data_IF_743942286372
#
_entry.id   IF_743942286372
#
_cell.length_a   1.000
_cell.length_b   1.000
_cell.length_c   1.000
_cell.angle_alpha   90.00
_cell.angle_beta   90.00
_cell.angle_gamma   90.00
#
_symmetry.space_group_name_H-M   'P 1'
#
loop_
_entity.id
_entity.type
_entity.pdbx_description
1 polymer ?
#
# COMPACT_ATOMS: atom_id res chain seq x y z
N UNK A 1 -3.02 3.20 -13.61
CA UNK A 1 -2.49 1.61 -13.73
C UNK A 1 -1.23 1.50 -12.95
N UNK A 2 0.03 1.94 -13.40
CA UNK A 2 1.07 1.54 -12.66
C UNK A 2 1.36 1.60 -10.55
N UNK A 3 1.10 2.56 -10.40
CA UNK A 3 0.70 3.52 -9.10
C UNK A 3 -0.11 2.07 -8.44
N UNK A 4 -1.14 1.44 -9.00
CA UNK A 4 -2.31 0.44 -8.38
C UNK A 4 -1.80 -0.88 -8.12
N UNK A 5 -0.77 -1.24 -9.42
CA UNK A 5 0.34 -2.88 -9.38
C UNK A 5 1.04 -2.37 -8.02
N UNK A 6 2.18 -0.93 -8.14
CA UNK A 6 3.00 -1.22 -7.19
C UNK A 6 2.19 -1.14 -6.02
N UNK A 7 0.83 -0.60 -5.65
CA UNK A 7 0.25 -0.81 -4.12
C UNK A 7 -0.18 -2.03 -3.90
N UNK A 8 -0.33 -2.89 -4.90
CA UNK A 8 -0.63 -4.75 -5.05
C UNK A 8 0.64 -5.40 -4.57
N UNK A 9 1.83 -4.79 -5.15
CA UNK A 9 3.10 -5.29 -4.87
C UNK A 9 3.19 -5.10 -3.64
N UNK A 10 3.04 -3.94 -2.53
CA UNK A 10 3.32 -3.63 -1.41
C UNK A 10 2.91 -4.61 -0.65
N UNK A 11 1.23 -4.91 -0.65
CA UNK A 11 0.61 -6.02 0.17
C UNK A 11 1.03 -7.41 0.05
N UNK A 12 1.39 -7.66 -1.19
CA UNK A 12 2.46 -9.27 -0.91
C UNK A 12 3.58 -9.29 -1.04
N UNK A 13 4.67 -8.29 -0.87
CA UNK A 13 5.41 -7.88 0.00
C UNK A 13 5.14 -8.37 1.67
N UNK A 14 4.20 -7.48 2.26
CA UNK A 14 3.55 -7.75 3.70
C UNK A 14 3.49 -9.23 3.80
N UNK A 15 2.77 -10.43 3.09
CA UNK A 15 2.43 -11.79 3.09
C UNK A 15 3.83 -12.42 2.99
N UNK A 16 4.80 -11.87 2.50
CA UNK A 16 5.71 -12.76 2.08
C UNK A 16 6.77 -12.41 3.31
N UNK A 17 6.83 -11.27 3.37
CA UNK A 17 7.88 -10.65 5.12
C UNK A 17 7.61 -11.15 6.44
N UNK A 18 6.11 -11.03 5.85
CA UNK A 18 5.33 -10.91 7.66
C UNK A 18 4.91 -10.06 8.35
N UNK A 19 4.75 -9.71 9.47
CA UNK A 19 4.52 -8.84 10.40
C UNK A 19 4.06 -9.27 12.13
N UNK A 20 4.06 -8.56 12.95
CA UNK A 20 3.68 -8.69 14.15
C UNK A 20 2.81 -7.85 14.71
N UNK A 21 2.34 -8.12 15.50
CA UNK A 21 1.39 -6.88 16.65
C UNK A 21 2.39 -7.29 17.65
N UNK A 22 2.83 -6.78 18.51
CA UNK A 22 3.22 -6.01 20.09
C UNK A 22 2.46 -6.31 21.10
N UNK A 23 2.86 -6.11 22.09
CA UNK A 23 2.32 -6.23 23.33
C UNK A 23 1.18 -5.24 23.33
N UNK A 24 1.34 -3.66 23.09
CA UNK A 24 0.10 -2.70 22.86
C UNK A 24 -0.73 -2.55 22.25
N UNK A 25 -1.16 -3.60 20.67
CA UNK A 25 -1.51 -4.13 19.97
C UNK A 25 -1.17 -3.07 18.60
N UNK A 26 0.07 -2.50 18.69
CA UNK A 26 0.90 -1.82 17.52
C UNK A 26 1.05 -2.94 16.55
N UNK A 27 1.17 -2.95 15.20
CA UNK A 27 1.57 -3.53 14.14
C UNK A 27 3.32 -3.30 13.99
N UNK A 28 4.07 -4.27 13.73
CA UNK A 28 4.88 -4.19 13.70
C UNK A 28 5.71 -4.65 12.07
N UNK A 29 5.72 -3.65 11.49
CA UNK A 29 6.57 -3.82 9.84
C UNK A 29 7.90 -3.65 9.95
N UNK A 30 8.29 -4.56 9.02
CA UNK A 30 10.14 -3.95 8.94
C UNK A 30 10.12 -2.84 8.07
N UNK A 31 9.04 -2.48 7.17
CA UNK A 31 8.88 -1.26 6.41
C UNK A 31 7.16 -0.94 6.10
N UNK A 32 6.97 0.35 6.36
CA UNK A 32 5.17 0.41 6.31
C UNK A 32 4.38 0.20 5.00
N UNK A 33 4.15 -1.47 4.71
CA UNK A 33 4.17 -1.76 3.53
C UNK A 33 2.59 -1.70 3.01
N UNK A 34 1.81 -1.61 3.85
CA UNK A 34 0.30 -1.90 4.16
C UNK A 34 0.22 0.04 3.93
N UNK A 35 0.68 0.90 4.93
CA UNK A 35 0.14 2.46 5.01
C UNK A 35 1.11 2.90 3.34
N UNK A 36 2.00 2.70 3.05
CA UNK A 36 2.48 2.94 1.44
C UNK A 36 1.79 2.32 0.20
N UNK A 37 1.11 0.73 0.46
CA UNK A 37 0.04 0.29 -0.79
C UNK A 37 -0.96 0.85 -0.72
N UNK A 38 -1.31 1.73 0.37
CA UNK A 38 -2.39 2.28 0.46
C UNK A 38 -2.23 3.97 -0.23
N UNK A 39 -1.21 3.99 0.30
CA UNK A 39 -0.99 5.57 -0.49
C UNK A 39 -0.82 5.63 -1.70
N UNK A 40 -0.17 4.28 -2.64
CA UNK A 40 -0.06 4.03 -3.71
C UNK A 40 -1.75 4.11 -5.03
N UNK A 41 -2.02 3.45 -4.11
CA UNK A 41 -3.82 2.99 -4.57
C UNK A 41 -4.57 4.32 -4.60
N UNK A 42 -4.35 5.56 -3.76
CA UNK A 42 -4.82 6.86 -3.43
C UNK A 42 -4.28 7.60 -4.67
N UNK A 43 -3.20 7.81 -5.06
CA UNK A 43 -2.64 8.43 -5.98
C UNK A 43 -2.94 7.32 -7.35
N UNK A 44 -2.83 6.38 -7.66
CA UNK A 44 -3.25 5.29 -8.70
C UNK A 44 -4.96 5.98 -9.25
N UNK A 45 -5.38 6.18 -8.14
CA UNK A 45 -7.05 6.44 -8.29
C UNK A 45 -7.20 7.66 -8.90
N UNK A 46 -6.69 8.91 -8.04
CA UNK A 46 -6.26 10.34 -8.66
C UNK A 46 -6.27 10.71 -9.78
N UNK A 47 -4.46 9.92 -10.14
CA UNK A 47 -4.51 9.66 -11.44
C UNK A 47 -5.53 9.25 -12.61
N UNK A 48 -6.69 8.39 -12.08
CA UNK A 48 -7.26 8.01 -13.38
C UNK A 48 -8.31 9.11 -13.17
N UNK A 49 -8.63 9.36 -12.29
CA UNK A 49 -9.63 10.52 -12.06
C UNK A 49 -9.32 12.03 -12.84
N UNK A 50 -8.40 11.96 -12.55
CA UNK A 50 -7.73 13.29 -13.42
C UNK A 50 -7.53 13.11 -15.50
N UNK A 51 -7.23 12.06 -15.55
CA UNK A 51 -7.05 11.57 -16.73
C UNK A 51 -8.49 11.43 -17.43
N UNK A 52 -9.47 11.17 -16.70
CA UNK A 52 -10.47 11.27 -17.20
C UNK A 52 -11.67 11.95 -17.41
N UNK A 53 -11.37 13.56 -16.66
CA UNK A 53 -12.10 14.67 -16.40
C UNK A 53 -11.51 15.96 -17.47
N UNK A 54 -10.00 15.40 -17.43
CA UNK A 54 -9.41 16.59 -18.76
C UNK A 54 -8.50 15.69 -20.12
#
# INVERSE_FOLDING_TARGET
MALIFIGVCCHLGYLIVGSGIDTDGFLIEPFALIPIGYLFYLLGFIRIIYLKLF
#
